data_IF_029372472756
#
_entry.id   IF_029372472756
#
_cell.length_a   1.000
_cell.length_b   1.000
_cell.length_c   1.000
_cell.angle_alpha   90.00
_cell.angle_beta   90.00
_cell.angle_gamma   90.00
#
_symmetry.space_group_name_H-M   'P 1'
#
loop_
_entity.id
_entity.type
_entity.pdbx_description
1 polymer ?
#
# COMPACT_ATOMS: atom_id res chain seq x y z
N UNK A 1 -17.96 14.30 -13.32
CA UNK A 1 -17.38 13.29 -13.41
C UNK A 1 -16.54 12.36 -12.80
N UNK A 2 -16.85 11.62 -12.51
CA UNK A 2 -16.10 10.66 -11.38
C UNK A 2 -14.36 10.98 -10.56
N UNK A 3 -14.53 10.66 -9.32
CA UNK A 3 -13.27 10.75 -8.73
C UNK A 3 -12.63 10.13 -9.11
N UNK A 4 -11.63 10.58 -10.75
CA UNK A 4 -10.59 9.33 -11.32
C UNK A 4 -9.19 9.50 -10.20
N UNK A 5 -9.00 8.47 -9.48
CA UNK A 5 -7.60 7.71 -8.74
C UNK A 5 -6.23 8.46 -9.54
N UNK A 6 -6.25 9.47 -8.91
CA UNK A 6 -4.79 9.97 -9.71
C UNK A 6 -3.41 9.32 -8.63
N UNK A 7 -2.75 9.16 -9.26
CA UNK A 7 -1.50 8.52 -9.21
C UNK A 7 -1.12 9.37 -7.88
N UNK A 8 -0.28 9.08 -6.82
CA UNK A 8 0.00 9.49 -6.10
C UNK A 8 1.22 9.74 -5.56
N UNK A 9 2.32 8.85 -7.04
CA UNK A 9 3.42 8.36 -6.41
C UNK A 9 4.76 8.97 -6.06
N UNK A 10 4.93 10.93 -6.45
CA UNK A 10 5.66 11.38 -5.57
C UNK A 10 5.38 11.34 -4.60
N UNK A 11 4.34 11.49 -4.29
CA UNK A 11 3.80 12.17 -2.48
C UNK A 11 4.28 10.84 -1.91
N UNK A 12 4.05 9.28 -1.72
CA UNK A 12 4.13 8.40 -1.60
C UNK A 12 5.90 8.11 -1.62
N UNK A 13 6.74 8.26 -2.70
CA UNK A 13 8.50 8.28 -2.83
C UNK A 13 8.93 9.76 -1.88
N UNK A 14 8.63 10.55 -1.63
CA UNK A 14 8.64 11.63 -0.92
C UNK A 14 8.67 11.31 0.66
N UNK A 15 7.68 10.59 0.86
CA UNK A 15 7.32 10.11 2.19
C UNK A 15 7.58 8.34 3.02
N UNK A 16 8.36 8.01 1.79
CA UNK A 16 9.11 7.05 2.49
C UNK A 16 10.88 7.18 2.31
N UNK A 17 11.18 8.26 1.44
CA UNK A 17 12.40 8.99 1.72
C UNK A 17 12.73 9.57 3.04
N UNK A 18 11.94 10.39 3.57
CA UNK A 18 11.74 11.26 4.88
C UNK A 18 11.66 10.13 5.74
N UNK A 19 11.25 8.93 5.91
CA UNK A 19 10.55 7.68 6.76
C UNK A 19 12.03 7.17 7.20
N UNK A 20 12.86 6.77 6.02
CA UNK A 20 14.27 6.02 6.16
C UNK A 20 15.49 7.27 6.05
N UNK A 21 15.12 8.60 6.00
CA UNK A 21 16.21 9.25 6.13
C UNK A 21 17.08 9.30 4.76
N UNK A 22 16.53 8.90 3.97
CA UNK A 22 17.08 9.43 2.07
C UNK A 22 16.43 10.44 1.69
N UNK A 23 17.82 10.59 0.64
CA UNK A 23 17.73 11.51 -0.66
C UNK A 23 17.69 11.17 -1.27
N UNK A 24 17.63 11.69 -2.85
CA UNK A 24 17.63 11.22 -4.22
C UNK A 24 19.20 10.59 -4.61
N UNK A 25 20.66 11.07 -4.14
CA UNK A 25 21.68 10.78 -4.03
C UNK A 25 21.54 8.82 -3.28
N UNK A 26 21.26 9.14 -1.37
CA UNK A 26 21.44 7.71 -1.58
C UNK A 26 20.21 6.54 -2.18
N UNK A 27 19.70 7.21 -2.34
CA UNK A 27 18.26 6.38 -3.20
C UNK A 27 19.06 5.78 -4.23
N UNK A 28 19.81 6.36 -5.23
CA UNK A 28 20.28 6.02 -6.40
C UNK A 28 21.04 5.10 -6.37
N UNK A 29 21.97 5.10 -5.30
CA UNK A 29 23.01 4.65 -5.18
C UNK A 29 22.70 3.13 -4.56
N UNK A 30 21.83 2.89 -3.84
CA UNK A 30 21.00 2.30 -3.14
C UNK A 30 20.21 1.22 -3.87
N UNK A 31 19.21 1.50 -4.85
CA UNK A 31 18.46 1.20 -5.80
C UNK A 31 18.85 0.64 -7.47
N UNK A 32 19.90 1.14 -7.36
CA UNK A 32 20.39 0.88 -8.74
C UNK A 32 20.14 2.05 -10.03
N UNK A 33 18.79 2.90 -9.44
CA UNK A 33 18.20 3.48 -10.45
C UNK A 33 18.92 5.04 -10.53
N UNK A 34 19.09 5.74 -11.85
CA UNK A 34 19.57 6.47 -12.22
C UNK A 34 19.09 7.96 -11.60
N UNK A 35 19.77 8.22 -10.77
CA UNK A 35 19.62 9.85 -9.94
C UNK A 35 18.34 10.82 -10.51
N UNK A 36 19.06 11.07 -11.92
CA UNK A 36 17.77 11.86 -13.27
C UNK A 36 16.81 11.15 -12.97
N UNK A 37 16.55 10.17 -13.34
CA UNK A 37 14.62 9.33 -13.01
C UNK A 37 14.16 9.62 -11.53
N UNK A 38 15.11 9.60 -10.57
CA UNK A 38 14.39 9.55 -8.91
C UNK A 38 14.06 11.44 -9.32
N UNK A 39 14.83 12.17 -9.90
CA UNK A 39 14.58 13.65 -9.20
C UNK A 39 13.66 14.11 -10.30
N UNK A 40 13.47 13.82 -11.71
CA UNK A 40 12.29 13.81 -12.47
C UNK A 40 11.07 13.35 -11.56
N UNK A 41 10.94 12.32 -11.22
CA UNK A 41 9.78 11.75 -9.98
C UNK A 41 9.59 12.76 -8.43
N UNK A 42 10.73 13.31 -8.30
CA UNK A 42 10.65 13.88 -6.92
C UNK A 42 10.20 15.70 -7.76
N UNK A 43 10.44 15.88 -8.98
CA UNK A 43 10.00 17.27 -9.60
C UNK A 43 8.67 17.01 -10.18
N UNK A 44 7.77 15.86 -9.98
CA UNK A 44 6.49 15.89 -9.71
C UNK A 44 6.20 15.32 -11.44
N UNK A 45 7.07 14.75 -12.60
CA UNK A 45 7.38 13.66 -13.04
C UNK A 45 6.33 12.45 -12.19
N UNK A 46 5.40 11.72 -13.16
CA UNK A 46 4.97 10.22 -13.40
C UNK A 46 5.33 9.30 -13.77
N UNK A 47 5.52 7.95 -13.55
CA UNK A 47 6.21 6.99 -13.78
C UNK A 47 5.14 6.51 -14.93
N UNK A 48 5.95 5.95 -15.93
CA UNK A 48 5.33 5.64 -17.17
C UNK A 48 5.76 3.84 -17.45
N UNK A 49 5.22 3.33 -18.92
CA UNK A 49 5.72 2.05 -19.44
C UNK A 49 7.20 1.59 -19.44
N UNK A 50 7.96 2.60 -19.27
CA UNK A 50 9.28 2.51 -19.65
C UNK A 50 9.83 2.65 -18.40
N UNK A 51 9.26 2.77 -17.16
CA UNK A 51 10.34 2.64 -16.24
C UNK A 51 9.37 2.39 -15.13
N UNK A 52 8.62 1.45 -15.45
CA UNK A 52 7.58 0.78 -14.52
C UNK A 52 8.32 -0.56 -13.33
N UNK A 53 9.53 -0.70 -14.30
CA UNK A 53 10.53 -2.01 -13.48
C UNK A 53 11.02 -1.54 -12.45
N UNK A 54 11.64 0.18 -12.69
CA UNK A 54 12.36 0.55 -11.62
C UNK A 54 11.45 1.01 -10.67
N UNK A 55 9.98 1.17 -10.57
CA UNK A 55 9.52 1.60 -9.59
C UNK A 55 9.28 0.32 -9.18
N UNK A 56 8.74 -0.43 -9.65
CA UNK A 56 9.00 -2.25 -8.85
C UNK A 56 10.07 -2.65 -7.76
N UNK A 57 11.18 -2.18 -8.61
CA UNK A 57 12.43 -2.27 -7.74
C UNK A 57 12.43 -1.32 -6.30
N UNK A 58 11.88 0.30 -6.82
CA UNK A 58 11.22 1.37 -5.49
C UNK A 58 10.76 -0.31 -4.29
N UNK A 59 9.88 -0.54 -4.81
CA UNK A 59 8.81 -1.02 -3.93
C UNK A 59 9.19 -2.13 -3.28
N UNK A 60 10.07 -3.34 -4.20
CA UNK A 60 11.00 -4.39 -3.04
C UNK A 60 12.10 -3.58 -2.41
N UNK A 61 12.31 -2.57 -2.56
CA UNK A 61 13.89 -2.03 -1.61
C UNK A 61 12.61 -1.09 -0.77
N UNK A 62 11.64 -0.42 -0.84
CA UNK A 62 10.92 -0.31 0.65
C UNK A 62 10.19 -1.23 1.20
N UNK A 63 9.95 -2.50 0.64
CA UNK A 63 8.93 -3.10 1.29
C UNK A 63 8.27 -2.80 1.67
N UNK A 64 7.43 -2.32 0.45
CA UNK A 64 6.16 -2.22 0.07
C UNK A 64 5.11 -2.31 -1.08
N UNK A 65 3.71 -2.67 -1.09
CA UNK A 65 3.61 -3.16 -2.68
C UNK A 65 3.57 -1.82 -3.53
N UNK A 66 3.29 -2.53 -4.65
CA UNK A 66 3.45 -1.55 -5.76
C UNK A 66 2.20 -0.47 -6.04
N UNK A 67 0.93 -0.86 -5.61
CA UNK A 67 -0.08 -0.44 -5.30
C UNK A 67 0.03 0.60 -4.43
N UNK A 68 0.32 0.41 -3.39
CA UNK A 68 0.70 1.18 -2.16
C UNK A 68 1.72 2.52 -2.41
N UNK A 69 2.68 2.37 -3.83
CA UNK A 69 3.73 2.87 -4.14
C UNK A 69 3.36 3.84 -4.88
N UNK A 70 2.22 3.51 -6.03
CA UNK A 70 1.30 4.19 -6.96
C UNK A 70 0.30 5.44 -6.43
N UNK A 71 -0.42 4.61 -5.78
CA UNK A 71 -2.06 5.16 -5.09
C UNK A 71 -2.11 5.63 -3.35
N UNK A 72 -0.89 5.29 -3.11
CA UNK A 72 -1.05 5.83 -1.60
C UNK A 72 -2.40 4.82 -0.90
N UNK A 73 -2.93 3.76 -1.63
CA UNK A 73 -3.52 2.69 -0.88
C UNK A 73 -2.83 1.52 -0.37
N UNK A 74 -3.07 1.87 1.30
CA UNK A 74 -2.67 0.34 1.85
C UNK A 74 -3.39 -0.72 1.18
N UNK A 75 -2.69 -1.99 1.36
CA UNK A 75 -3.31 -2.46 0.88
C UNK A 75 -4.72 -3.19 2.31
N UNK A 76 -5.36 -3.17 1.20
CA UNK A 76 -6.48 -3.72 1.83
C UNK A 76 -5.80 -4.89 2.17
N UNK A 77 -5.61 -4.98 3.83
CA UNK A 77 -5.58 -6.02 4.67
C UNK A 77 -6.52 -6.51 4.43
N UNK A 78 -6.24 -8.00 3.38
CA UNK A 78 -7.12 -9.26 3.95
C UNK A 78 -7.50 -9.34 5.28
N UNK A 79 -8.35 -9.43 5.44
CA UNK A 79 -8.85 -8.94 6.78
C UNK A 79 -7.82 -9.75 7.83
N UNK A 80 -7.15 -10.14 9.01
CA UNK A 80 -6.56 -10.72 9.33
C UNK A 80 -6.97 -12.15 9.45
N UNK A 81 -7.16 -12.79 8.60
CA UNK A 81 -8.37 -13.69 8.73
C UNK A 81 -7.91 -15.09 10.05
N UNK A 82 -8.42 -15.10 10.79
CA UNK A 82 -8.34 -15.84 11.83
C UNK A 82 -8.79 -17.47 11.61
N UNK A 83 -9.77 -17.35 10.59
CA UNK A 83 -10.12 -18.64 9.51
C UNK A 83 -10.46 -18.23 8.22
N UNK A 84 -10.04 -18.75 7.29
CA UNK A 84 -9.90 -19.07 5.91
C UNK A 84 -9.58 -20.10 4.51
N UNK A 85 -10.95 -20.68 5.06
CA UNK A 85 -11.58 -22.24 5.18
C UNK A 85 -12.20 -22.58 3.82
N UNK A 86 -12.35 -23.39 2.74
CA UNK A 86 -12.96 -23.84 1.98
C UNK A 86 -13.75 -25.09 2.36
N UNK A 87 -14.88 -24.97 2.75
CA UNK A 87 -15.90 -25.97 3.17
C UNK A 87 -16.71 -26.43 2.54
N UNK A 88 -17.11 -27.90 2.21
CA UNK A 88 -18.33 -28.22 1.41
C UNK A 88 -19.63 -28.44 1.98
N UNK A 89 -20.33 -28.07 1.23
CA UNK A 89 -22.19 -27.91 1.34
C UNK A 89 -22.79 -29.63 1.27
N UNK A 90 -23.88 -29.78 2.09
CA UNK A 90 -24.47 -30.71 1.82
C UNK A 90 -25.19 -30.46 0.41
N UNK A 91 -25.09 -29.70 -0.26
CA UNK A 91 -25.73 -29.06 -1.40
C UNK A 91 -25.35 -29.69 -2.96
N UNK A 92 -23.66 -30.09 -2.34
CA UNK A 92 -23.03 -30.24 -3.08
C UNK A 92 -21.92 -29.01 -3.75
N UNK A 93 -22.42 -27.51 -3.05
CA UNK A 93 -21.53 -26.32 -3.37
C UNK A 93 -20.10 -26.47 -2.49
N UNK A 94 -19.62 -25.26 -2.80
CA UNK A 94 -17.98 -25.13 -2.05
C UNK A 94 -18.28 -23.93 -1.10
N UNK A 95 -18.00 -23.88 -0.14
CA UNK A 95 -18.34 -22.54 0.89
C UNK A 95 -16.62 -21.83 0.94
N UNK A 96 -16.57 -20.53 1.18
CA UNK A 96 -15.46 -19.90 1.54
C UNK A 96 -15.63 -19.14 2.99
N UNK A 97 -15.22 -19.92 3.99
CA UNK A 97 -15.55 -18.94 5.11
C UNK A 97 -14.57 -18.03 5.71
N UNK A 98 -14.42 -16.99 5.64
CA UNK A 98 -13.82 -16.15 6.52
C UNK A 98 -14.13 -15.24 7.70
N UNK A 99 -13.24 -15.65 8.84
CA UNK A 99 -13.37 -14.78 9.97
C UNK A 99 -12.39 -14.25 10.18
N UNK A 100 -12.31 -13.04 10.36
CA UNK A 100 -11.72 -11.46 11.17
C UNK A 100 -12.23 -11.28 12.47
N UNK A 101 -11.14 -10.67 12.89
CA UNK A 101 -11.13 -10.18 14.11
C UNK A 101 -11.72 -8.61 14.08
N UNK A 102 -12.82 -8.09 14.25
CA UNK A 102 -13.29 -6.80 14.87
C UNK A 102 -12.53 -6.11 15.93
N UNK A 103 -11.64 -4.95 16.19
CA UNK A 103 -11.28 -4.22 17.08
C UNK A 103 -12.71 -3.51 17.35
N UNK A 104 -13.21 -4.06 18.23
CA UNK A 104 -14.64 -3.16 19.12
C UNK A 104 -13.34 -1.41 19.89
N UNK A 105 -13.91 -0.83 19.46
CA UNK A 105 -13.39 0.63 19.87
C UNK A 105 -14.68 0.81 20.85
N UNK A 106 -14.31 0.64 22.17
CA UNK A 106 -14.99 0.77 23.33
C UNK A 106 -15.20 2.53 23.46
N UNK A 107 -16.13 3.16 22.80
CA UNK A 107 -16.11 4.42 22.97
C UNK A 107 -16.63 4.27 24.30
N UNK A 108 -15.61 5.30 25.19
CA UNK A 108 -16.23 5.83 26.98
C UNK A 108 -17.34 6.71 26.89
N UNK A 109 -18.77 6.30 26.73
CA UNK A 109 -20.11 7.08 26.53
C UNK A 109 -21.34 6.05 26.63
N UNK A 110 -20.88 5.71 28.16
CA UNK A 110 -22.55 4.99 28.68
C UNK A 110 -21.94 5.91 30.60
N UNK A 111 -22.97 7.15 30.46
CA UNK A 111 -22.82 7.84 30.98
C UNK A 111 -23.96 7.04 32.06
N UNK A 112 -23.52 7.18 33.41
CA UNK A 112 -24.28 6.06 34.44
C UNK A 112 -25.70 7.29 34.81
N UNK A 113 -26.31 5.93 35.02
CA UNK A 113 -27.79 6.50 35.55
C UNK A 113 -27.63 7.25 36.83
N UNK A 114 -28.10 8.12 36.90
CA UNK A 114 -28.53 8.50 38.54
C UNK A 114 -27.45 8.77 39.42
#
# INVERSE_FOLDING_TARGET
MENKERLKFQKVLNKELEKRGLNANSLSKKSGIPRSTIYSWLSGSYPDSRTIYSVKTLADFFGVSLEYLLFEEKEKKEDAYLVNEIIPGKDGNLYRVKVSAIKKNYSEDANSPE
#
